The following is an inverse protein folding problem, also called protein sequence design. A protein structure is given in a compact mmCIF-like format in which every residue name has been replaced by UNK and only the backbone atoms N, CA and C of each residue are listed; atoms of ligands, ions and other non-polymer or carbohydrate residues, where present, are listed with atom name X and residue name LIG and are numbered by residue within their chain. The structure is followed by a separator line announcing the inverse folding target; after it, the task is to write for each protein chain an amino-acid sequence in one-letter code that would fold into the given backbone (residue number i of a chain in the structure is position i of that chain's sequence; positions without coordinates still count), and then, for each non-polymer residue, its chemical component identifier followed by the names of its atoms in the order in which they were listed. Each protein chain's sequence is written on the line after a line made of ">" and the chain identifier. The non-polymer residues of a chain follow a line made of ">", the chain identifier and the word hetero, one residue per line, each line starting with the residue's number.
data_IF_563082285138
#
_entry.id   IF_563082285138
#
_cell.length_a   1.000
_cell.length_b   1.000
_cell.length_c   1.000
_cell.angle_alpha   90.00
_cell.angle_beta   90.00
_cell.angle_gamma   90.00
#
_symmetry.space_group_name_H-M   'P 1'
#
loop_
_entity.id
_entity.type
_entity.pdbx_description
1 polymer ?
#
# COMPACT_ATOMS: atom_id res chain seq x y z
N UNK A 1 -22.67 -9.73 -7.20
CA UNK A 1 -21.43 -10.60 -6.83
C UNK A 1 -20.38 -10.31 -7.50
N UNK A 2 -20.47 -10.92 -9.15
CA UNK A 2 -19.19 -11.23 -10.18
C UNK A 2 -18.40 -9.43 -10.17
N UNK A 3 -19.41 -8.32 -10.42
CA UNK A 3 -18.98 -7.34 -10.15
C UNK A 3 -18.29 -6.65 -9.00
N UNK A 4 -18.30 -7.26 -8.06
CA UNK A 4 -17.35 -6.51 -6.78
C UNK A 4 -16.37 -7.28 -6.85
N UNK A 5 -15.72 -8.44 -7.12
CA UNK A 5 -14.89 -8.84 -7.06
C UNK A 5 -14.10 -8.50 -8.40
N UNK A 6 -14.43 -8.23 -9.29
CA UNK A 6 -14.08 -7.72 -10.34
C UNK A 6 -13.46 -5.96 -10.17
N UNK A 7 -14.02 -5.25 -9.74
CA UNK A 7 -14.01 -3.91 -9.01
C UNK A 7 -12.72 -4.12 -8.04
N UNK A 8 -12.87 -4.89 -7.00
CA UNK A 8 -12.06 -5.17 -5.64
C UNK A 8 -10.50 -5.58 -6.60
N UNK A 9 -10.57 -6.35 -7.58
CA UNK A 9 -9.30 -7.22 -8.20
C UNK A 9 -8.67 -6.04 -9.16
N UNK A 10 -9.36 -4.77 -9.50
CA UNK A 10 -8.78 -4.07 -10.43
C UNK A 10 -8.48 -2.82 -8.56
N UNK A 11 -8.82 -2.98 -8.46
CA UNK A 11 -8.40 -1.62 -7.39
C UNK A 11 -7.03 -2.32 -6.73
N UNK A 12 -6.93 -3.84 -6.54
CA UNK A 12 -5.57 -4.41 -6.08
C UNK A 12 -4.63 -4.45 -7.56
N UNK A 13 -5.18 -4.49 -8.70
CA UNK A 13 -4.15 -4.09 -9.66
C UNK A 13 -3.29 -3.43 -9.96
N UNK A 14 -4.35 -2.07 -9.73
CA UNK A 14 -3.63 -0.56 -9.88
C UNK A 14 -3.10 0.10 -8.48
N UNK A 15 -2.77 -0.64 -7.32
CA UNK A 15 -1.77 -0.65 -6.18
C UNK A 15 -1.45 -2.40 -5.39
N UNK A 16 -1.06 -3.27 -6.26
CA UNK A 16 -0.47 -4.32 -5.57
C UNK A 16 -0.04 -4.09 -4.29
N UNK A 17 0.90 -3.36 -3.95
CA UNK A 17 1.80 -2.76 -3.02
C UNK A 17 1.34 -2.92 -1.54
N UNK A 18 -0.31 -2.32 -1.49
CA UNK A 18 -0.79 -1.44 -0.15
C UNK A 18 -1.67 -3.36 -0.10
N UNK A 19 -2.06 -4.30 -1.08
CA UNK A 19 -2.54 -5.86 -0.85
C UNK A 19 -1.33 -6.21 -0.26
N UNK A 20 -0.24 -6.38 -0.70
CA UNK A 20 1.16 -6.64 0.20
C UNK A 20 1.53 -6.82 1.28
N UNK A 21 1.38 -5.52 1.82
CA UNK A 21 1.94 -4.97 2.87
C UNK A 21 0.39 -5.46 3.77
N UNK A 22 -0.62 -4.94 3.40
CA UNK A 22 -1.85 -5.86 4.35
C UNK A 22 -1.40 -7.11 4.55
N UNK A 23 -0.91 -7.90 3.73
CA UNK A 23 -0.57 -9.25 4.06
C UNK A 23 0.69 -9.52 4.93
N UNK A 24 1.87 -8.60 4.79
CA UNK A 24 3.07 -8.98 5.02
C UNK A 24 2.76 -8.72 6.89
N UNK A 25 1.65 -7.43 7.12
CA UNK A 25 1.63 -7.62 8.45
C UNK A 25 1.04 -8.43 8.96
N UNK A 26 -0.12 -9.38 8.53
CA UNK A 26 -0.52 -10.44 9.12
C UNK A 26 0.67 -11.30 10.17
N UNK A 27 1.47 -11.57 9.12
CA UNK A 27 2.98 -12.40 9.68
C UNK A 27 2.89 -14.17 9.61
N UNK A 28 1.78 -14.31 8.28
CA UNK A 28 1.23 -15.60 8.59
C UNK A 28 2.59 -16.05 7.54
N UNK A 29 3.11 -15.49 6.37
CA UNK A 29 3.57 -16.41 5.42
C UNK A 29 5.01 -15.97 4.84
N UNK A 30 5.61 -17.01 4.63
CA UNK A 30 7.24 -16.67 4.61
C UNK A 30 7.42 -15.04 3.45
N UNK A 31 8.10 -14.29 4.19
CA UNK A 31 8.57 -13.02 3.34
C UNK A 31 8.97 -13.32 1.69
N UNK A 32 9.39 -14.44 0.96
CA UNK A 32 9.51 -14.47 -0.01
C UNK A 32 8.64 -14.61 -1.14
N UNK A 33 7.73 -15.52 -0.61
CA UNK A 33 6.19 -15.86 -0.85
C UNK A 33 5.07 -15.17 -0.94
N UNK A 34 5.11 -14.10 -0.07
CA UNK A 34 4.42 -12.66 -0.09
C UNK A 34 3.47 -12.04 -1.66
N UNK A 35 4.87 -12.03 -2.39
CA UNK A 35 4.59 -11.11 -3.41
C UNK A 35 3.94 -11.71 -4.39
N UNK A 36 4.59 -13.35 -5.06
CA UNK A 36 3.53 -14.25 -5.48
C UNK A 36 2.41 -14.25 -5.60
N UNK A 37 2.02 -14.73 -4.12
CA UNK A 37 0.84 -14.94 -3.59
C UNK A 37 -0.09 -13.99 -3.66
N UNK A 38 0.54 -12.91 -3.11
CA UNK A 38 -0.50 -11.41 -3.45
C UNK A 38 -1.15 -10.97 -4.79
N UNK A 39 0.09 -11.69 -5.84
CA UNK A 39 0.11 -11.31 -7.31
C UNK A 39 -1.16 -12.39 -7.89
N UNK A 40 -0.76 -13.62 -7.30
CA UNK A 40 -1.80 -14.60 -7.40
C UNK A 40 -3.39 -14.53 -7.26
N UNK A 41 -3.55 -14.12 -5.95
CA UNK A 41 -4.47 -14.24 -4.85
C UNK A 41 -5.40 -12.83 -5.90
N UNK A 42 -4.58 -11.94 -6.70
CA UNK A 42 -5.18 -10.72 -7.00
C UNK A 42 -5.91 -11.32 -8.51
N UNK A 43 -5.31 -11.90 -9.26
CA UNK A 43 -5.41 -12.57 -10.62
C UNK A 43 -6.67 -13.83 -10.30
N UNK A 44 -6.74 -14.35 -9.27
CA UNK A 44 -7.87 -15.48 -8.54
C UNK A 44 -9.20 -14.36 -8.49
N UNK A 45 -9.04 -13.69 -7.56
CA UNK A 45 -10.40 -12.97 -7.34
C UNK A 45 -10.54 -11.96 -8.75
N UNK A 46 -10.48 -11.57 -9.19
CA UNK A 46 -10.86 -11.21 -10.95
C UNK A 46 -11.26 -12.27 -12.09
N UNK A 47 -10.29 -13.05 -11.59
CA UNK A 47 -11.38 -14.58 -12.43
C UNK A 47 -12.47 -14.82 -12.24
N UNK A 48 -12.83 -15.49 -10.66
CA UNK A 48 -13.84 -15.55 -9.71
C UNK A 48 -14.88 -14.08 -10.39
N UNK A 49 -14.81 -13.01 -9.87
CA UNK A 49 -15.01 -11.99 -10.73
C UNK A 49 -16.27 -12.43 -12.25
N UNK A 50 -15.34 -12.58 -13.51
CA UNK A 50 -15.59 -12.71 -14.59
C UNK A 50 -16.35 -14.23 -14.65
N UNK A 51 -16.00 -15.21 -13.94
CA UNK A 51 -16.72 -16.30 -13.96
C UNK A 51 -17.71 -16.13 -13.45
N UNK A 52 -18.36 -15.83 -12.56
CA UNK A 52 -19.12 -15.84 -12.21
C UNK A 52 -20.50 -14.71 -12.56
N UNK A 53 -19.81 -13.86 -13.94
CA UNK A 53 -20.70 -12.97 -14.06
C UNK A 53 -20.55 -13.90 -15.41
N UNK A 54 -20.07 -14.30 -16.44
CA UNK A 54 -20.73 -15.50 -17.20
C UNK A 54 -20.88 -16.86 -16.72
N UNK A 55 -20.88 -17.19 -15.59
CA UNK A 55 -21.70 -18.36 -15.50
C UNK A 55 -20.70 -19.76 -15.56
N UNK A 56 -19.22 -19.61 -15.48
CA UNK A 56 -18.31 -20.84 -16.23
C UNK A 56 -18.44 -21.83 -14.66
N UNK A 57 -18.60 -22.56 -14.94
CA UNK A 57 -18.88 -23.76 -14.11
C UNK A 57 -18.61 -23.64 -12.54
N UNK A 58 -20.18 -23.46 -12.21
CA UNK A 58 -21.39 -22.87 -10.90
C UNK A 58 -20.51 -23.22 -10.13
N UNK A 59 -20.63 -24.89 -10.39
CA UNK A 59 -20.39 -26.37 -9.51
C UNK A 59 -19.38 -25.52 -8.64
N UNK A 60 -18.17 -25.24 -9.82
CA UNK A 60 -16.32 -25.09 -8.39
C UNK A 60 -16.20 -23.54 -8.73
N UNK A 61 -16.92 -22.99 -9.25
CA UNK A 61 -16.40 -20.79 -8.72
C UNK A 61 -17.62 -20.91 -7.80
N UNK A 62 -18.52 -21.16 -7.35
CA UNK A 62 -19.88 -20.72 -6.38
C UNK A 62 -18.59 -21.28 -5.01
N UNK A 63 -18.47 -22.78 -4.62
CA UNK A 63 -17.80 -23.12 -3.59
C UNK A 63 -16.28 -22.34 -3.12
N UNK A 64 -15.55 -22.56 -4.22
CA UNK A 64 -14.50 -21.54 -4.51
C UNK A 64 -14.76 -20.01 -3.90
N UNK A 65 -15.62 -19.28 -4.82
CA UNK A 65 -16.21 -18.07 -4.11
C UNK A 65 -16.31 -18.24 -2.53
N UNK A 66 -16.93 -18.53 -2.34
CA UNK A 66 -17.62 -19.06 -0.42
C UNK A 66 -16.48 -19.09 -0.40
N UNK A 67 -15.51 -19.52 -0.03
CA UNK A 67 -14.05 -20.16 0.33
C UNK A 67 -13.49 -18.92 0.97
N UNK A 68 -13.37 -18.44 -0.51
CA UNK A 68 -12.58 -16.89 -0.71
C UNK A 68 -13.09 -15.97 0.76
N UNK A 69 -14.56 -15.57 0.55
CA UNK A 69 -15.26 -14.87 1.31
C UNK A 69 -15.23 -15.02 2.62
N UNK A 70 -15.18 -16.50 3.19
CA UNK A 70 -14.75 -17.06 4.58
C UNK A 70 -13.54 -17.21 4.88
N UNK A 71 -12.46 -16.86 3.90
CA UNK A 71 -11.27 -16.89 4.42
C UNK A 71 -11.01 -15.51 4.71
N UNK A 72 -11.25 -14.62 3.59
CA UNK A 72 -11.53 -13.17 3.64
C UNK A 72 -11.88 -12.87 5.17
N UNK A 73 -12.89 -13.12 5.55
CA UNK A 73 -13.95 -12.75 6.77
C UNK A 73 -13.26 -13.28 8.00
N UNK A 74 -12.87 -14.09 7.99
CA UNK A 74 -11.91 -14.76 9.27
C UNK A 74 -10.62 -14.00 9.13
N UNK A 75 -9.55 -13.57 8.49
CA UNK A 75 -8.40 -12.99 8.48
C UNK A 75 -9.20 -11.54 8.94
N UNK A 76 -10.11 -11.43 8.63
CA UNK A 76 -10.75 -9.69 9.04
C UNK A 76 -10.71 -9.69 10.64
N UNK A 77 -11.92 -11.01 10.76
CA UNK A 77 -12.14 -11.13 12.21
C UNK A 77 -10.77 -10.95 12.84
N UNK A 78 -9.79 -11.64 12.86
CA UNK A 78 -8.84 -12.30 13.56
C UNK A 78 -7.74 -10.98 13.51
N UNK A 79 -7.53 -10.30 12.32
CA UNK A 79 -6.69 -9.25 12.55
C UNK A 79 -7.37 -8.22 13.04
N UNK A 80 -8.60 -7.62 13.32
CA UNK A 80 -9.12 -6.57 13.93
C UNK A 80 -8.64 -7.22 15.48
N UNK A 81 -9.63 -8.70 15.77
CA UNK A 81 -9.11 -8.91 17.36
C UNK A 81 -7.70 -8.76 17.90
N UNK A 82 -7.28 -8.78 17.34
CA UNK A 82 -5.55 -8.87 17.82
C UNK A 82 -4.69 -7.27 17.42
N UNK A 83 -5.81 -6.46 17.00
CA UNK A 83 -4.77 -5.55 16.48
C UNK A 83 -4.12 -5.12 15.45
N UNK A 84 -4.12 -5.67 14.58
CA UNK A 84 -3.10 -6.18 13.91
C UNK A 84 -3.26 -5.05 12.46
N UNK A 85 -4.67 -4.90 12.10
CA UNK A 85 -5.01 -3.75 11.17
C UNK A 85 -6.43 -3.30 11.41
N UNK A 86 -6.50 -1.91 11.24
CA UNK A 86 -7.59 -1.26 11.82
C UNK A 86 -8.49 -1.08 10.17
N UNK A 87 -8.29 -1.43 9.19
CA UNK A 87 -8.64 -1.72 8.22
C UNK A 87 -9.17 -3.15 6.86
N UNK A 88 -9.89 -3.37 6.44
CA UNK A 88 -10.55 -4.28 6.08
C UNK A 88 -9.33 -4.89 5.11
N UNK A 89 -8.53 -4.27 4.39
CA UNK A 89 -7.08 -4.74 3.62
C UNK A 89 -7.79 -5.04 2.16
N UNK A 90 -8.76 -5.02 1.98
CA UNK A 90 -9.82 -5.90 0.37
C UNK A 90 -10.34 -4.89 -0.46
N UNK A 91 -10.57 -3.67 0.31
CA UNK A 91 -10.95 -2.61 -1.44
C UNK A 91 -9.69 -1.85 -1.10
N UNK A 92 -8.50 -1.78 -0.86
CA UNK A 92 -7.55 -1.13 -1.26
C UNK A 92 -7.82 0.48 -1.04
N UNK A 93 -8.70 0.99 -0.10
CA UNK A 93 -8.48 2.31 0.34
C UNK A 93 -9.98 3.02 -0.03
N UNK A 94 -10.01 2.47 -1.25
CA UNK A 94 -10.95 2.58 -2.49
C UNK A 94 -12.56 2.92 -2.03
N UNK A 95 -13.09 1.82 -0.98
CA UNK A 95 -14.11 2.02 -0.15
C UNK A 95 -13.91 2.01 1.62
N UNK A 96 -14.40 3.07 1.60
CA UNK A 96 -13.80 3.32 3.24
C UNK A 96 -15.04 2.32 4.21
N UNK A 97 -14.87 1.11 3.95
CA UNK A 97 -15.47 0.28 4.79
C UNK A 97 -15.02 -0.31 6.22
N UNK A 98 -15.67 -0.29 7.48
CA UNK A 98 -15.43 -0.51 9.06
C UNK A 98 -15.19 -2.44 8.30
N UNK A 99 -14.46 -2.82 9.54
CA UNK A 99 -13.73 -4.09 9.58
C UNK A 99 -15.42 -5.10 9.82
N UNK A 100 -16.09 -4.18 10.55
CA UNK A 100 -17.29 -4.92 10.61
C UNK A 100 -18.34 -5.11 9.61
N UNK A 101 -19.01 -3.98 8.95
CA UNK A 101 -19.14 -3.65 7.67
C UNK A 101 -18.83 -4.95 6.92
N UNK A 102 -17.53 -5.02 6.61
CA UNK A 102 -17.00 -6.11 5.61
C UNK A 102 -17.20 -7.02 6.01
N UNK A 103 -17.14 -7.89 7.69
CA UNK A 103 -17.53 -9.09 7.63
C UNK A 103 -19.18 -9.13 7.29
N UNK A 104 -20.10 -8.01 7.54
CA UNK A 104 -21.41 -8.01 7.15
C UNK A 104 -21.94 -8.40 5.42
N UNK A 105 -21.38 -7.76 5.10
CA UNK A 105 -21.18 -7.50 3.82
C UNK A 105 -20.47 -8.86 2.81
N UNK A 106 -19.37 -9.17 3.88
CA UNK A 106 -19.17 -10.61 2.81
C UNK A 106 -20.20 -11.81 3.74
N UNK A 107 -21.03 -11.87 4.64
CA UNK A 107 -21.99 -13.04 5.21
C UNK A 107 -23.01 -12.47 4.39
N UNK A 108 -23.84 -11.56 3.27
CA UNK A 108 -24.69 -11.38 2.78
C UNK A 108 -24.36 -11.98 1.26
N UNK A 109 -22.97 -11.69 0.97
CA UNK A 109 -22.42 -12.14 -0.35
C UNK A 109 -22.59 -13.54 -0.63
N UNK A 110 -21.84 -14.49 1.26
CA UNK A 110 -21.83 -16.02 0.97
C UNK A 110 -23.60 -16.77 0.68
N UNK A 111 -24.19 -15.77 1.45
CA UNK A 111 -25.60 -15.98 1.67
C UNK A 111 -25.96 -16.19 0.53
N UNK A 112 -26.28 -15.06 -0.47
CA UNK A 112 -26.36 -14.73 -1.90
C UNK A 112 -25.98 -15.82 -2.82
N UNK A 113 -24.70 -16.29 -2.56
CA UNK A 113 -24.05 -17.20 -3.10
C UNK A 113 -24.96 -19.15 -2.78
N UNK A 114 -24.71 -18.94 -1.61
CA UNK A 114 -25.62 -20.32 -1.01
C UNK A 114 -27.34 -20.45 -2.02
N UNK A 115 -27.56 -19.12 -1.99
CA UNK A 115 -29.17 -19.16 -2.45
C UNK A 115 -28.72 -19.63 -4.20
N UNK A 116 -28.20 -18.92 -4.38
CA UNK A 116 -27.66 -18.68 -6.08
C UNK A 116 -27.55 -20.31 -6.39
N UNK A 117 -26.80 -21.16 -5.72
CA UNK A 117 -26.12 -22.65 -5.62
C UNK A 117 -27.79 -23.22 -5.56
N UNK A 118 -28.53 -23.36 -4.67
CA UNK A 118 -29.91 -24.05 -4.28
C UNK A 118 -30.68 -23.77 -5.03
N UNK A 119 -30.85 -22.62 -5.92
CA UNK A 119 -31.89 -22.04 -7.22
C UNK A 119 -31.52 -22.21 -8.53
N UNK A 120 -30.36 -21.82 -8.91
CA UNK A 120 -29.60 -22.05 -10.03
C UNK A 120 -29.76 -23.10 -11.00
N UNK A 121 -29.98 -22.93 -12.31
CA UNK A 121 -29.64 -23.89 -13.12
C UNK A 121 -28.67 -24.02 -14.17
N UNK A 122 -27.36 -24.76 -13.62
CA UNK A 122 -26.26 -25.26 -14.36
C UNK A 122 -26.81 -25.17 -16.01
N UNK A 123 -26.07 -24.04 -16.59
CA UNK A 123 -25.78 -23.87 -17.74
C UNK A 123 -24.31 -24.51 -18.60
N UNK A 124 -24.23 -25.22 -19.26
CA UNK A 124 -23.03 -26.33 -20.05
C UNK A 124 -21.87 -25.04 -20.60
N UNK A 125 -20.74 -24.87 -19.86
CA UNK A 125 -19.92 -23.94 -20.12
C UNK A 125 -19.65 -24.25 -21.75
N UNK A 126 -19.30 -23.25 -22.66
CA UNK A 126 -18.51 -22.89 -24.17
C UNK A 126 -17.11 -22.95 -23.75
N UNK A 127 -16.53 -23.14 -24.76
CA UNK A 127 -14.75 -22.56 -24.91
C UNK A 127 -14.84 -21.55 -24.73
N UNK A 128 -15.42 -20.42 -25.54
CA UNK A 128 -15.56 -18.75 -25.65
C UNK A 128 -14.89 -18.47 -24.09
N UNK A 129 -15.85 -19.11 -23.16
CA UNK A 129 -16.02 -18.42 -21.62
C UNK A 129 -14.68 -19.24 -20.91
N UNK A 130 -14.02 -20.53 -21.42
CA UNK A 130 -12.58 -20.67 -20.81
C UNK A 130 -11.47 -20.13 -21.34
N UNK A 131 -11.84 -19.41 -22.79
CA UNK A 131 -10.69 -18.48 -23.18
C UNK A 131 -10.90 -17.46 -22.63
N UNK A 132 -12.10 -16.74 -22.21
CA UNK A 132 -12.07 -15.04 -21.59
C UNK A 132 -11.62 -15.21 -20.54
N UNK A 133 -11.95 -16.55 -19.29
CA UNK A 133 -11.15 -16.86 -18.00
C UNK A 133 -10.16 -16.99 -17.89
N UNK A 134 -8.83 -17.57 -18.96
CA UNK A 134 -8.11 -18.10 -18.97
C UNK A 134 -7.19 -16.57 -19.46
N UNK A 135 -7.80 -16.00 -20.51
CA UNK A 135 -6.90 -14.55 -20.65
C UNK A 135 -7.25 -13.78 -19.73
N UNK A 136 -8.68 -13.43 -19.00
CA UNK A 136 -8.66 -12.78 -17.75
C UNK A 136 -7.57 -12.90 -16.77
N UNK A 137 -7.14 -14.31 -16.22
CA UNK A 137 -6.11 -14.80 -14.90
C UNK A 137 -4.99 -13.88 -15.75
N UNK A 138 -4.12 -14.56 -17.00
CA UNK A 138 -2.97 -13.77 -17.96
C UNK A 138 -2.96 -12.22 -17.29
N UNK A 139 -4.32 -11.81 -18.17
CA UNK A 139 -4.22 -10.31 -18.34
C UNK A 139 -3.58 -9.16 -16.75
N UNK A 140 -4.86 -9.89 -15.71
CA UNK A 140 -4.69 -9.65 -14.61
C UNK A 140 -3.54 -10.15 -13.66
N UNK A 141 -2.60 -10.67 -13.86
CA UNK A 141 -1.30 -11.04 -13.14
C UNK A 141 -0.23 -10.39 -14.09
N UNK A 142 0.03 -10.07 -15.29
CA UNK A 142 0.55 -9.28 -16.03
C UNK A 142 0.46 -8.39 -15.91
N UNK A 143 -0.66 -7.50 -15.37
CA UNK A 143 -0.93 -6.25 -14.66
C UNK A 143 -0.47 -5.71 -13.68
N UNK A 144 -0.81 -6.89 -12.65
CA UNK A 144 -0.47 -6.47 -11.30
C UNK A 144 1.05 -6.92 -10.86
N UNK A 145 1.74 -7.38 -11.98
CA UNK A 145 3.48 -7.90 -12.13
C UNK A 145 3.72 -6.13 -12.58
N UNK A 146 3.35 -5.40 -13.76
CA UNK A 146 3.84 -4.47 -14.29
C UNK A 146 3.97 -3.55 -13.09
N UNK A 147 2.33 -3.26 -12.47
CA UNK A 147 2.13 -2.22 -11.41
C UNK A 147 2.70 -2.39 -10.69
N UNK A 148 3.29 -3.30 -10.28
CA UNK A 148 4.29 -3.79 -8.75
C UNK A 148 5.89 -2.89 -9.18
N UNK A 149 6.46 -3.59 -10.63
CA UNK A 149 7.93 -3.26 -10.96
C UNK A 149 7.90 -1.71 -11.08
N UNK A 150 6.43 -0.99 -11.92
CA UNK A 150 6.43 0.26 -12.08
C UNK A 150 6.65 1.03 -10.68
N UNK A 151 6.27 0.44 -9.65
CA UNK A 151 6.41 1.00 -8.07
C UNK A 151 7.58 0.89 -7.52
N UNK A 152 8.24 -0.25 -7.91
CA UNK A 152 9.19 -0.40 -7.49
C UNK A 152 10.68 0.65 -7.98
N UNK A 153 10.57 0.80 -9.28
CA UNK A 153 11.12 2.14 -10.16
C UNK A 153 10.82 3.09 -9.53
N UNK A 154 9.84 3.84 -9.80
CA UNK A 154 9.32 4.91 -9.35
C UNK A 154 8.98 5.35 -8.56
N UNK A 155 8.56 4.69 -7.07
CA UNK A 155 7.64 4.72 -5.54
C UNK A 155 6.70 5.19 -5.75
N UNK A 156 5.96 4.87 -7.04
CA UNK A 156 4.23 5.73 -6.91
C UNK A 156 3.23 4.83 -7.61
N UNK A 157 2.28 4.03 -7.50
CA UNK A 157 1.25 4.12 -8.42
C UNK A 157 0.93 4.56 -9.51
N UNK A 158 0.58 3.65 -10.68
CA UNK A 158 0.06 4.83 -11.41
C UNK A 158 -0.91 5.83 -11.54
N UNK A 159 -1.85 5.38 -10.72
CA UNK A 159 -2.55 6.19 -10.25
C UNK A 159 -2.77 7.02 -8.75
N UNK A 160 -2.62 8.19 -8.96
CA UNK A 160 -2.68 8.94 -7.43
C UNK A 160 -3.67 9.31 -7.40
N UNK A 161 -4.90 9.48 -6.64
CA UNK A 161 -6.11 10.11 -6.36
C UNK A 161 -5.68 10.43 -4.90
N UNK A 162 -5.03 10.83 -4.44
CA UNK A 162 -4.51 10.95 -3.13
C UNK A 162 -4.28 13.11 -3.28
N UNK A 163 -4.54 13.84 -2.17
CA UNK A 163 -4.44 14.79 -2.19
C UNK A 163 -3.04 16.08 -2.54
N UNK A 164 -1.83 14.39 -2.39
CA UNK A 164 -0.39 14.93 -2.13
C UNK A 164 0.18 14.47 -4.05
N UNK A 165 -0.63 14.69 -4.56
CA UNK A 165 -0.54 14.61 -6.61
C UNK A 165 0.93 15.56 -6.67
N UNK A 166 1.67 15.06 -7.62
CA UNK A 166 2.76 15.88 -8.36
C UNK A 166 2.11 17.48 -8.92
N UNK A 167 3.34 18.39 -8.65
CA UNK A 167 2.50 19.71 -9.38
C UNK A 167 1.94 20.02 -8.26
N UNK A 168 1.02 19.50 -7.37
CA UNK A 168 0.37 20.48 -6.29
C UNK A 168 1.03 21.26 -5.18
N UNK A 169 0.41 22.33 -4.97
CA UNK A 169 1.19 23.26 -3.78
C UNK A 169 0.52 22.70 -2.67
N UNK A 170 1.82 22.39 -1.44
CA UNK A 170 1.51 21.99 0.03
C UNK A 170 0.47 23.06 0.49
N UNK A 171 -0.34 22.58 1.09
CA UNK A 171 -1.34 23.46 2.26
C UNK A 171 -0.97 23.94 3.57
N UNK A 172 -0.15 25.15 3.63
CA UNK A 172 0.50 25.56 5.14
C UNK A 172 -0.41 24.95 6.58
N UNK A 173 -1.98 24.81 5.96
CA UNK A 173 -2.92 24.73 6.81
C UNK A 173 -2.97 23.14 7.47
N UNK A 174 -1.63 22.62 6.76
CA UNK A 174 -1.88 21.08 7.18
C UNK A 174 -0.78 20.94 8.12
N UNK A 175 0.29 21.67 8.65
CA UNK A 175 1.41 22.06 9.71
C UNK A 175 1.35 22.85 10.45
N UNK A 176 0.36 24.00 10.74
CA UNK A 176 0.52 25.24 10.83
C UNK A 176 2.18 25.82 11.39
N UNK A 177 2.16 26.37 12.12
CA UNK A 177 3.82 27.19 12.15
C UNK A 177 5.11 25.82 11.48
N UNK A 178 5.12 24.85 11.67
CA UNK A 178 6.18 24.07 11.15
C UNK A 178 6.12 24.05 9.91
N UNK A 179 5.26 25.13 8.95
CA UNK A 179 5.01 24.59 7.59
C UNK A 179 5.80 25.77 6.91
N UNK A 180 6.13 26.76 7.61
CA UNK A 180 7.13 28.13 6.92
C UNK A 180 8.08 27.29 6.46
N UNK A 181 8.90 26.64 7.30
CA UNK A 181 9.89 25.51 7.14
C UNK A 181 9.87 24.93 5.80
N UNK A 182 8.93 24.18 5.27
CA UNK A 182 8.82 23.50 3.79
C UNK A 182 8.33 24.21 2.42
N UNK A 183 8.14 25.54 2.75
CA UNK A 183 8.00 26.98 1.77
C UNK A 183 9.50 27.18 1.23
N UNK A 184 10.44 26.77 1.31
CA UNK A 184 11.99 27.56 0.77
C UNK A 184 12.64 25.80 0.85
N UNK A 185 13.26 26.07 -0.37
CA UNK A 185 14.53 24.62 -0.55
C UNK A 185 13.94 23.72 -0.72
N UNK A 186 14.40 22.45 -0.76
CA UNK A 186 13.83 21.20 -1.22
C UNK A 186 13.94 20.61 0.33
N UNK A 187 12.64 19.69 0.31
CA UNK A 187 12.58 19.25 1.72
C UNK A 187 11.69 17.85 1.46
N UNK A 188 12.01 16.54 2.15
CA UNK A 188 11.57 15.31 1.96
C UNK A 188 10.73 15.54 3.43
N UNK A 189 9.22 15.44 3.37
CA UNK A 189 8.49 15.12 4.42
C UNK A 189 7.79 13.46 3.94
N UNK A 190 8.31 13.06 5.31
CA UNK A 190 8.45 11.37 5.71
C UNK A 190 6.90 11.07 6.93
N UNK A 191 5.68 10.75 5.79
CA UNK A 191 5.07 10.26 7.37
C UNK A 191 5.57 8.82 7.57
N UNK A 192 5.69 8.33 8.60
CA UNK A 192 5.55 7.25 9.58
C UNK A 192 4.59 6.81 10.48
N UNK A 193 5.08 5.49 11.43
CA UNK A 193 4.02 5.12 12.65
C UNK A 193 4.81 5.08 13.43
N UNK A 194 4.82 4.72 14.39
CA UNK A 194 5.46 3.60 15.73
C UNK A 194 5.20 2.54 15.29
N UNK A 195 4.71 1.80 14.97
CA UNK A 195 4.60 0.43 15.01
C UNK A 195 4.96 0.13 13.26
N UNK A 196 5.39 0.88 12.70
CA UNK A 196 5.68 0.78 11.48
C UNK A 196 6.95 -0.22 11.31
N UNK A 197 7.13 -1.51 10.79
CA UNK A 197 8.17 -2.10 10.94
C UNK A 197 8.93 -2.11 9.42
N UNK A 198 8.36 -1.69 8.71
CA UNK A 198 9.40 -0.95 7.26
C UNK A 198 9.97 0.22 7.76
N UNK A 199 9.11 1.04 8.26
CA UNK A 199 10.41 2.44 8.32
C UNK A 199 11.60 2.14 9.39
N UNK A 200 12.23 1.46 9.75
CA UNK A 200 12.90 1.09 10.08
C UNK A 200 13.96 1.03 9.35
N UNK A 201 13.81 0.38 7.69
CA UNK A 201 14.82 0.61 6.72
C UNK A 201 15.06 1.97 6.27
N UNK A 202 13.93 2.53 5.93
CA UNK A 202 13.61 4.33 5.47
C UNK A 202 14.50 5.02 6.63
N UNK A 203 14.38 4.78 8.08
CA UNK A 203 15.27 5.68 8.41
C UNK A 203 16.79 5.02 8.51
N UNK A 204 17.43 3.98 7.93
CA UNK A 204 18.51 4.03 8.13
C UNK A 204 19.43 5.06 7.33
N UNK A 205 18.43 4.70 5.82
CA UNK A 205 18.58 5.86 4.61
C UNK A 205 18.42 7.10 5.17
N UNK A 206 17.41 7.63 5.42
CA UNK A 206 17.41 8.67 5.73
C UNK A 206 18.23 9.78 6.85
N UNK A 207 18.58 8.76 7.34
CA UNK A 207 20.32 9.16 8.94
C UNK A 207 21.02 9.53 7.85
N UNK A 208 21.67 8.48 6.24
CA UNK A 208 22.58 9.31 5.64
C UNK A 208 22.58 10.87 5.17
N UNK A 209 21.05 10.86 4.26
CA UNK A 209 20.92 11.73 4.16
C UNK A 209 21.01 13.16 4.47
N UNK A 210 20.56 13.29 5.80
CA UNK A 210 20.93 14.39 6.55
C UNK A 210 22.32 15.02 6.85
N UNK A 211 23.46 14.16 6.59
CA UNK A 211 24.57 14.67 7.28
C UNK A 211 25.00 15.25 5.73
N UNK A 212 24.35 15.66 4.76
CA UNK A 212 25.33 16.13 3.49
C UNK A 212 24.64 17.21 3.25
N UNK A 213 25.55 18.44 3.44
CA UNK A 213 24.53 19.80 2.84
C UNK A 213 24.22 20.26 1.67
N UNK A 214 23.94 19.22 0.95
CA UNK A 214 23.57 19.36 -0.71
C UNK A 214 22.57 18.17 -1.06
N UNK A 215 22.22 17.82 0.69
CA UNK A 215 20.71 16.80 0.22
C UNK A 215 18.97 17.70 0.88
N UNK A 216 18.19 17.56 0.28
CA UNK A 216 16.90 18.05 1.17
C UNK A 216 16.98 17.99 2.36
N UNK A 217 16.53 18.74 3.35
CA UNK A 217 16.42 18.85 4.57
C UNK A 217 15.05 17.66 4.63
N UNK A 218 15.07 17.25 6.09
CA UNK A 218 14.06 15.82 5.87
C UNK A 218 13.12 16.65 7.62
N UNK A 219 11.70 16.39 7.39
CA UNK A 219 10.73 16.80 8.38
C UNK A 219 9.86 15.22 8.56
N UNK A 220 10.02 14.33 9.70
CA UNK A 220 9.34 13.27 9.79
C UNK A 220 8.08 13.74 10.63
N UNK A 221 7.23 13.22 10.06
CA UNK A 221 5.50 13.09 10.51
C UNK A 221 5.56 11.56 11.13
N UNK A 222 4.47 11.69 12.35
CA UNK A 222 4.13 10.56 12.95
C UNK A 222 2.59 10.58 13.04
N UNK A 223 2.05 9.40 13.25
CA UNK A 223 0.44 9.41 13.57
C UNK A 223 0.16 8.73 15.02
N UNK A 224 0.84 10.24 15.98
CA UNK A 224 0.40 9.68 17.60
C UNK A 224 -0.07 11.11 18.21
N UNK A 225 -0.92 10.69 18.94
CA UNK A 225 -1.23 11.72 19.67
C UNK A 225 -0.61 12.56 21.14
N UNK A 226 0.24 11.02 21.30
CA UNK A 226 1.51 11.44 22.65
C UNK A 226 2.52 12.12 22.19
N UNK A 227 2.98 12.75 22.22
CA UNK A 227 4.25 13.81 22.61
C UNK A 227 5.36 12.86 23.32
N UNK A 228 5.31 11.78 24.28
CA UNK A 228 6.07 10.92 25.00
C UNK A 228 6.14 10.03 24.01
N UNK A 229 5.48 9.19 23.40
CA UNK A 229 5.60 8.35 22.33
C UNK A 229 6.55 8.62 21.05
N UNK A 230 6.17 10.00 20.45
CA UNK A 230 7.23 10.09 19.50
C UNK A 230 7.75 11.03 20.00
N UNK A 231 8.40 11.83 21.38
CA UNK A 231 9.98 11.49 21.68
C UNK A 231 10.60 10.35 21.84
N UNK A 232 9.97 8.60 22.30
CA UNK A 232 10.71 7.83 22.66
C UNK A 232 10.52 7.18 21.25
N UNK A 233 10.49 7.38 20.22
CA UNK A 233 10.53 7.08 19.16
C UNK A 233 12.04 8.13 18.21
N UNK A 234 11.58 9.17 18.32
CA UNK A 234 12.69 9.50 17.74
C UNK A 234 14.19 9.24 18.83
N UNK A 235 14.20 8.91 19.97
CA UNK A 235 15.21 8.54 21.26
C UNK A 235 15.57 7.13 20.79
N UNK A 236 15.10 6.19 20.58
CA UNK A 236 15.04 4.75 19.99
C UNK A 236 15.64 4.48 18.56
N UNK A 237 15.58 5.89 18.11
CA UNK A 237 15.50 5.60 16.58
C UNK A 237 17.24 6.82 16.63
N UNK A 238 17.49 7.14 17.41
CA UNK A 238 18.82 8.44 17.04
C UNK A 238 18.43 9.51 15.89
N UNK A 239 17.11 9.96 16.09
CA UNK A 239 16.62 11.02 14.86
C UNK A 239 17.61 12.10 14.99
N UNK A 240 18.11 12.85 14.37
CA UNK A 240 19.10 13.77 14.32
C UNK A 240 18.10 14.82 13.77
N UNK A 241 16.94 14.58 12.89
CA UNK A 241 15.85 15.52 11.72
C UNK A 241 14.99 16.06 12.56
N UNK A 242 13.61 17.21 12.53
CA UNK A 242 12.76 17.19 13.21
C UNK A 242 11.43 16.53 12.79
N UNK A 243 10.86 15.89 13.94
CA UNK A 243 9.99 14.65 13.77
C UNK A 243 9.13 15.53 14.55
N UNK A 244 7.59 15.61 13.76
CA UNK A 244 6.51 15.98 14.24
C UNK A 244 5.29 15.41 14.68
N UNK A 245 4.84 15.23 15.87
CA UNK A 245 3.80 14.04 16.52
C UNK A 245 2.08 14.91 15.94
N UNK A 246 1.85 14.23 14.64
CA UNK A 246 0.33 14.53 14.05
C UNK A 246 -0.82 13.70 14.52
N UNK A 247 -2.05 13.90 14.57
CA UNK A 247 -3.05 13.10 14.46
C UNK A 247 -3.54 12.24 13.57
N UNK A 248 -3.81 10.76 13.85
CA UNK A 248 -4.25 9.74 12.96
C UNK A 248 -5.50 10.51 11.68
N UNK A 249 -6.73 11.11 12.10
CA UNK A 249 -7.27 12.15 11.66
C UNK A 249 -6.46 13.05 10.25
N UNK A 250 -5.64 13.36 10.32
CA UNK A 250 -4.33 14.36 9.33
C UNK A 250 -3.89 13.59 8.51
N UNK A 251 -3.89 12.22 8.79
CA UNK A 251 -3.48 10.81 7.54
C UNK A 251 -4.63 10.56 6.36
N UNK A 252 -5.57 10.11 7.38
CA UNK A 252 -6.85 9.84 7.04
C UNK A 252 -7.05 11.53 5.79
N UNK A 253 -7.15 12.47 6.19
CA UNK A 253 -7.95 13.51 5.56
C UNK A 253 -6.83 13.50 4.64
N UNK A 254 -5.37 13.51 4.46
CA UNK A 254 -4.44 13.57 3.27
C UNK A 254 -4.26 11.91 2.18
N UNK A 255 -5.37 10.56 3.01
CA UNK A 255 -5.56 9.30 2.10
C UNK A 255 -3.63 8.80 2.07
N UNK A 256 -3.62 9.16 3.52
CA UNK A 256 -2.01 8.43 3.35
C UNK A 256 -2.75 6.64 4.19
N UNK A 257 -2.59 5.73 3.29
CA UNK A 257 -3.12 4.57 3.79
C UNK A 257 -2.18 3.64 3.96
N UNK A 258 -0.59 4.05 3.61
CA UNK A 258 0.22 3.37 3.44
C UNK A 258 1.92 3.61 4.28
N UNK A 259 2.19 3.56 5.10
CA UNK A 259 3.37 4.11 5.74
C UNK A 259 4.48 3.20 6.01
N UNK A 260 5.88 3.07 5.47
CA UNK A 260 6.17 4.50 5.33
C UNK A 260 5.77 5.59 3.78
N UNK A 261 5.69 6.90 4.00
CA UNK A 261 5.33 7.88 2.73
C UNK A 261 6.17 8.99 3.07
N UNK A 262 6.71 9.04 1.13
CA UNK A 262 7.33 10.27 1.34
C UNK A 262 6.82 11.36 0.61
N UNK A 263 6.93 12.64 0.70
CA UNK A 263 6.37 13.58 -0.44
C UNK A 263 7.94 14.55 0.04
N UNK A 264 8.11 14.81 -1.66
CA UNK A 264 9.84 15.77 -1.97
C UNK A 264 8.54 17.36 -2.23
N UNK A 265 9.39 18.13 -1.61
CA UNK A 265 8.73 19.04 -2.17
C UNK A 265 9.67 20.09 -2.61
N UNK A 266 9.61 21.00 -3.64
CA UNK A 266 10.29 22.21 -3.85
C UNK A 266 9.70 23.45 -3.38
N UNK A 267 10.44 24.20 -3.05
CA UNK A 267 9.85 25.48 -2.99
C UNK A 267 7.61 25.80 -2.66
N UNK A 268 7.71 24.83 -1.56
CA UNK A 268 6.11 24.49 -1.46
C UNK A 268 5.46 23.69 -2.70
N UNK A 269 5.98 23.24 -3.80
CA UNK A 269 5.75 22.80 -4.30
C UNK A 269 5.95 20.83 -4.60
N UNK A 270 4.70 19.88 -4.08
CA UNK A 270 5.24 18.96 -4.97
C UNK A 270 6.32 18.49 -5.61
N UNK A 271 6.78 17.92 -5.74
CA UNK A 271 7.91 17.50 -6.97
C UNK A 271 7.55 16.02 -7.61
N UNK A 272 7.32 15.25 -5.77
CA UNK A 272 7.62 14.03 -6.03
C UNK A 272 6.78 13.41 -4.83
N UNK A 273 6.54 12.18 -4.98
CA UNK A 273 5.97 11.59 -3.68
C UNK A 273 6.25 9.68 -3.81
N UNK A 274 6.83 9.04 -2.61
CA UNK A 274 6.96 7.97 -2.95
C UNK A 274 6.61 6.83 -1.82
N UNK A 275 5.69 5.76 -1.80
CA UNK A 275 4.79 5.16 -1.09
C UNK A 275 5.64 3.76 -0.99
N UNK A 276 5.90 3.44 0.34
CA UNK A 276 6.30 2.39 1.08
C UNK A 276 7.58 1.96 0.52
N UNK A 277 8.07 2.04 -0.42
CA UNK A 277 9.79 1.92 -1.10
C UNK A 277 10.57 3.40 -1.54
N UNK A 278 11.37 3.74 -1.36
CA UNK A 278 11.73 4.09 -1.60
C UNK A 278 12.50 4.20 -3.20
N UNK A 279 12.36 5.25 -3.88
CA UNK A 279 12.72 4.44 -5.81
C UNK A 279 14.03 4.10 -5.73
N UNK A 280 14.54 3.30 -6.49
CA UNK A 280 15.74 2.62 -6.58
C UNK A 280 17.01 3.36 -7.10
N UNK A 281 16.51 4.29 -7.68
CA UNK A 281 17.56 5.32 -8.32
C UNK A 281 17.95 6.14 -7.46
N UNK A 282 17.03 7.02 -6.31
CA UNK A 282 17.30 7.49 -5.01
C UNK A 282 18.54 6.60 -4.46
N UNK A 283 17.70 5.41 -3.99
CA UNK A 283 19.07 4.44 -3.30
C UNK A 283 20.47 4.64 -3.89
N UNK A 284 20.22 4.39 -5.14
CA UNK A 284 21.62 4.54 -6.04
C UNK A 284 22.51 5.50 -5.92
N UNK A 285 21.72 6.53 -5.64
CA UNK A 285 22.24 7.90 -5.77
C UNK A 285 23.01 8.07 -4.49
N UNK A 286 22.45 7.75 -3.03
CA UNK A 286 23.05 7.75 -2.49
C UNK A 286 24.32 6.72 -2.65
N UNK A 287 23.72 5.62 -2.62
CA UNK A 287 25.17 4.58 -2.40
C UNK A 287 26.44 4.98 -3.46
N UNK A 288 26.03 5.90 -4.54
CA UNK A 288 27.34 6.71 -5.27
C UNK A 288 28.42 7.39 -5.12
N UNK A 289 27.75 8.29 -4.20
CA UNK A 289 28.13 9.21 -3.44
C UNK A 289 28.68 8.95 -2.11
N UNK A 290 28.20 7.68 -1.41
CA UNK A 290 29.32 7.18 -0.13
C UNK A 290 30.75 7.02 -0.84
N UNK A 291 30.45 6.30 -1.92
CA UNK A 291 31.39 5.34 -2.58
C UNK A 291 32.31 6.43 -2.55
N UNK A 292 31.93 7.32 -3.89
CA UNK A 292 33.11 8.46 -3.77
C UNK A 292 33.78 9.18 -3.04
N UNK A 293 32.47 9.57 -1.93
CA UNK A 293 33.77 10.03 -0.47
C UNK A 293 34.24 8.96 0.06
N UNK A 294 34.04 8.11 -0.15
CA UNK A 294 34.79 6.76 0.81
C UNK A 294 36.36 6.93 -0.13
N UNK A 295 36.65 7.17 -1.74
CA UNK A 295 37.20 7.05 -2.23
C UNK A 295 38.17 8.22 -2.05
N UNK A 296 37.42 8.96 -2.05
CA UNK A 296 38.10 10.66 -1.66
C UNK A 296 38.56 11.40 -0.50
N UNK A 297 38.62 10.13 0.66
CA UNK A 297 39.45 9.72 1.75
C UNK A 297 40.16 9.15 2.03
N UNK A 298 40.36 7.75 1.13
CA UNK A 298 41.60 7.25 0.86
C UNK A 298 42.73 7.70 0.56
N UNK A 299 44.19 7.94 1.17
CA UNK A 299 45.01 8.69 1.07
C UNK A 299 45.87 7.85 -0.48
N UNK A 300 46.35 8.71 -1.39
CA UNK A 300 46.36 8.24 -2.58
C UNK A 300 47.92 7.96 -2.01
N UNK A 301 48.25 6.81 -2.22
CA UNK A 301 49.64 6.33 -2.46
C UNK A 301 50.35 6.31 -3.44
#
# INVERSE_FOLDING_TARGET
>A
MGSVFIFTGIAKIIEPWKFIQHIAKLDLINPQLIIPISLTFTAIESVLGVALILGVLPTVIMPVSILLLLSLSMLTYWSTSTGKTEDCGCYNGWLEITPTQSLILNAIYIFLLIFAEFFGQDQPTVLWQWLVVLMTFIISYALAAGSLEYMQENGRPYLDFTPLQENRKWQVEWLGEDSESLMFGSVIVVFMSPECSQCKHWLGVLKLVQWQDNLPAIVGLIDTENIQECQAFVDSYFLNFPVVAVDKRFYKKLKIEVVPTAVVLKDGVIQEKWIGLMPMWFINKINQRENMALRASQPKN
#
